data_IF_760605485362
#
_entry.id   IF_760605485362
#
_cell.length_a   1.000
_cell.length_b   1.000
_cell.length_c   1.000
_cell.angle_alpha   90.00
_cell.angle_beta   90.00
_cell.angle_gamma   90.00
#
_symmetry.space_group_name_H-M   'P 1'
#
loop_
_entity.id
_entity.type
_entity.pdbx_description
1 polymer ?
#
# COMPACT_ATOMS: atom_id res chain seq x y z
N UNK A 1 8.11 -9.38 -1.80
CA UNK A 1 6.98 -10.62 -1.51
C UNK A 1 7.09 -10.41 -0.27
N UNK A 2 6.39 -11.70 0.71
CA UNK A 2 6.61 -12.23 1.79
C UNK A 2 7.01 -13.53 1.74
N UNK A 3 7.52 -13.52 2.45
CA UNK A 3 8.24 -14.70 2.76
C UNK A 3 7.05 -15.59 4.30
N UNK A 4 7.04 -16.76 3.61
CA UNK A 4 6.08 -17.87 4.18
C UNK A 4 7.15 -18.82 4.62
N UNK A 5 7.47 -19.64 5.66
CA UNK A 5 8.52 -20.27 6.71
C UNK A 5 7.78 -20.97 7.23
N UNK A 6 8.27 -22.45 7.36
CA UNK A 6 8.00 -23.43 7.96
C UNK A 6 9.54 -24.36 8.57
N UNK A 7 8.96 -24.90 9.37
CA UNK A 7 10.57 -25.60 10.04
C UNK A 7 10.00 -27.06 9.67
N UNK A 8 10.69 -27.68 9.79
CA UNK A 8 10.01 -29.29 9.92
C UNK A 8 11.43 -29.77 10.98
N UNK A 9 10.86 -30.78 11.86
CA UNK A 9 11.85 -31.70 12.37
C UNK A 9 11.60 -33.18 12.47
N UNK A 10 12.46 -33.94 13.20
CA UNK A 10 12.29 -35.27 13.17
C UNK A 10 11.09 -35.55 14.35
N UNK A 11 10.71 -36.75 14.66
CA UNK A 11 10.28 -36.94 15.91
C UNK A 11 11.03 -36.78 17.39
N UNK A 12 12.30 -36.30 17.19
CA UNK A 12 13.75 -35.92 18.17
C UNK A 12 13.74 -34.40 18.35
N UNK A 13 13.13 -33.77 17.45
CA UNK A 13 13.45 -32.63 17.42
C UNK A 13 14.43 -32.20 16.26
N UNK A 14 15.00 -33.27 15.94
CA UNK A 14 16.43 -32.77 15.09
C UNK A 14 15.56 -31.99 13.36
N UNK A 15 16.35 -31.14 13.33
CA UNK A 15 15.53 -29.91 11.90
C UNK A 15 16.36 -31.32 10.44
N UNK A 16 15.52 -31.13 9.73
CA UNK A 16 15.59 -32.08 8.59
C UNK A 16 15.51 -31.19 7.03
N UNK A 17 17.00 -31.33 6.67
CA UNK A 17 17.65 -30.29 6.04
C UNK A 17 17.10 -31.47 4.32
N UNK A 18 17.36 -30.97 3.43
CA UNK A 18 17.10 -30.80 1.72
C UNK A 18 15.39 -31.80 1.87
N UNK A 19 14.47 -31.59 2.55
CA UNK A 19 13.20 -31.80 1.73
C UNK A 19 12.43 -30.78 1.07
N UNK A 20 11.67 -31.57 0.57
CA UNK A 20 11.22 -30.27 -0.66
C UNK A 20 9.64 -30.27 0.19
N UNK A 21 9.44 -29.30 0.72
CA UNK A 21 7.83 -28.50 1.24
C UNK A 21 7.07 -28.41 -0.21
N UNK A 22 5.96 -28.96 0.24
CA UNK A 22 4.59 -28.52 -0.78
C UNK A 22 3.72 -27.15 0.07
N UNK A 23 3.59 -25.90 -0.51
CA UNK A 23 3.07 -25.16 0.55
C UNK A 23 1.82 -25.09 -1.12
N UNK A 24 0.30 -24.78 -0.36
CA UNK A 24 -0.59 -24.42 -1.33
C UNK A 24 -1.64 -23.14 -0.60
N UNK A 25 -1.41 -22.38 -1.67
CA UNK A 25 -1.69 -20.85 -1.48
C UNK A 25 -3.03 -20.75 -2.71
N UNK A 26 -4.29 -20.26 -2.47
CA UNK A 26 -5.56 -20.25 -2.88
C UNK A 26 -5.56 -21.55 -4.02
N UNK A 27 -5.40 -22.36 -3.55
CA UNK A 27 -5.42 -23.79 -4.88
C UNK A 27 -3.85 -23.70 -5.36
N UNK A 28 -3.59 -22.93 -5.83
CA UNK A 28 -2.36 -22.91 -6.08
C UNK A 28 -0.67 -23.57 -5.58
N UNK A 29 -0.28 -24.52 -6.43
CA UNK A 29 0.93 -25.39 -5.31
C UNK A 29 2.16 -24.87 -5.93
N UNK A 30 3.00 -24.54 -4.43
CA UNK A 30 4.45 -23.87 -4.89
C UNK A 30 5.36 -25.01 -3.92
N UNK A 31 6.38 -24.97 -4.34
CA UNK A 31 7.37 -25.73 -3.05
C UNK A 31 8.68 -24.72 -2.99
N UNK A 32 9.06 -25.31 -2.01
CA UNK A 32 10.24 -24.85 -1.39
C UNK A 32 11.16 -25.82 -0.46
N UNK A 33 12.77 -26.11 -0.84
CA UNK A 33 13.46 -27.29 0.13
C UNK A 33 13.89 -26.55 0.97
N UNK A 34 13.58 -27.11 2.84
CA UNK A 34 14.62 -26.93 4.24
C UNK A 34 16.36 -26.54 3.27
N UNK A 35 16.67 -25.94 4.18
CA UNK A 35 18.27 -25.97 4.48
C UNK A 35 18.61 -26.53 5.82
N UNK A 36 19.74 -25.83 5.83
CA UNK A 36 20.31 -27.23 7.30
C UNK A 36 19.91 -27.03 8.24
N UNK A 37 19.20 -26.04 8.49
CA UNK A 37 18.02 -25.87 9.49
C UNK A 37 16.59 -26.34 9.69
N UNK A 38 16.30 -27.09 8.35
CA UNK A 38 14.98 -27.78 8.60
C UNK A 38 14.22 -26.81 7.91
N UNK A 39 14.48 -25.42 7.79
CA UNK A 39 13.89 -23.94 7.43
C UNK A 39 13.57 -24.13 5.91
N UNK A 40 11.72 -23.93 5.32
CA UNK A 40 11.61 -24.17 3.89
C UNK A 40 11.25 -22.38 3.71
N UNK A 41 12.21 -21.67 2.74
CA UNK A 41 11.10 -20.68 2.54
C UNK A 41 10.47 -19.75 1.53
N UNK A 42 9.43 -20.16 0.74
CA UNK A 42 8.83 -19.50 0.13
C UNK A 42 8.36 -18.09 -0.06
N UNK A 43 9.49 -17.36 -0.67
CA UNK A 43 8.94 -15.50 -1.30
C UNK A 43 8.08 -15.47 -2.03
N UNK A 44 6.96 -15.17 -1.89
CA UNK A 44 5.72 -14.98 -3.45
C UNK A 44 5.31 -13.68 -2.59
N UNK A 45 4.67 -12.69 -3.60
CA UNK A 45 3.92 -11.21 -3.62
C UNK A 45 2.41 -11.51 -4.03
N UNK A 46 1.60 -12.03 -2.74
CA UNK A 46 0.06 -12.13 -2.93
C UNK A 46 -0.65 -10.56 -3.02
N UNK A 47 -1.26 -10.44 -3.95
CA UNK A 47 -2.55 -9.05 -3.75
C UNK A 47 -3.21 -8.88 -2.75
N UNK A 48 -3.40 -7.61 -2.97
CA UNK A 48 -4.33 -7.35 -1.15
C UNK A 48 -5.66 -8.47 -1.08
N UNK A 49 -5.49 -8.89 0.31
CA UNK A 49 -6.94 -9.50 0.42
C UNK A 49 -6.75 -10.55 1.67
N UNK A 50 -7.54 -11.93 1.54
CA UNK A 50 -7.45 -13.03 2.30
C UNK A 50 -6.75 -14.17 2.01
N UNK A 51 -6.26 -14.85 2.31
CA UNK A 51 -5.18 -15.67 1.64
C UNK A 51 -5.37 -17.17 2.62
N UNK A 52 -5.28 -18.10 1.93
CA UNK A 52 -5.01 -19.30 2.94
C UNK A 52 -3.97 -19.96 2.61
N UNK A 53 -3.04 -20.28 3.08
CA UNK A 53 -1.76 -20.82 3.04
C UNK A 53 -1.75 -21.71 4.04
N UNK A 54 -1.64 -23.32 2.96
CA UNK A 54 -1.15 -24.99 3.64
C UNK A 54 0.18 -25.27 3.39
N UNK A 55 0.98 -25.73 4.16
CA UNK A 55 2.17 -26.17 4.22
C UNK A 55 1.84 -27.77 4.21
N UNK A 56 2.98 -28.50 3.88
CA UNK A 56 1.98 -29.89 3.82
C UNK A 56 3.61 -30.79 3.90
N UNK A 57 4.05 -31.61 5.28
CA UNK A 57 5.05 -32.11 5.68
C UNK A 57 5.22 -33.26 4.55
N UNK A 58 6.22 -33.10 4.00
CA UNK A 58 6.84 -34.34 2.78
C UNK A 58 7.30 -35.57 3.60
N UNK A 59 7.40 -35.54 4.62
CA UNK A 59 7.29 -37.14 5.01
C UNK A 59 6.27 -37.78 5.52
N UNK A 60 5.01 -37.18 6.10
CA UNK A 60 3.67 -37.84 6.43
C UNK A 60 2.90 -37.18 5.59
N UNK A 61 2.36 -36.71 4.81
CA UNK A 61 1.60 -35.56 4.53
C UNK A 61 0.40 -34.99 5.37
N UNK A 62 1.14 -34.83 7.11
CA UNK A 62 0.51 -33.94 7.25
C UNK A 62 0.66 -32.09 7.22
N UNK A 63 -0.47 -31.64 7.15
CA UNK A 63 -0.69 -30.52 6.82
C UNK A 63 -0.92 -29.58 7.96
N UNK A 64 -0.76 -28.16 8.14
CA UNK A 64 -0.79 -26.80 8.53
C UNK A 64 -1.43 -25.63 7.77
N UNK A 65 -2.41 -25.21 8.19
CA UNK A 65 -3.08 -24.24 7.36
C UNK A 65 -3.18 -22.53 7.97
N UNK A 66 -2.58 -21.86 7.67
CA UNK A 66 -3.00 -20.41 8.27
C UNK A 66 -3.91 -19.57 7.29
N UNK A 67 -4.35 -18.53 8.13
CA UNK A 67 -4.91 -17.53 6.82
C UNK A 67 -4.23 -16.36 7.34
N UNK A 68 -3.82 -15.83 6.05
CA UNK A 68 -2.74 -14.82 6.02
C UNK A 68 -3.45 -13.52 5.27
N UNK A 69 -3.16 -11.91 5.76
CA UNK A 69 -4.08 -10.94 5.10
C UNK A 69 -3.26 -9.98 4.98
N UNK A 70 -3.36 -10.11 3.43
CA UNK A 70 -2.56 -9.04 3.31
C UNK A 70 -3.34 -7.51 2.74
N UNK A 71 -2.72 -6.11 3.28
CA UNK A 71 -3.44 -5.00 3.48
C UNK A 71 -2.52 -4.33 2.49
N UNK A 72 -3.00 -3.03 2.64
CA UNK A 72 -2.30 -1.77 1.98
C UNK A 72 -1.68 -0.98 3.09
N UNK A 73 -0.13 -0.74 2.22
CA UNK A 73 0.27 0.27 3.25
C UNK A 73 0.15 1.72 3.34
N UNK A 74 -0.13 1.81 2.68
CA UNK A 74 -0.74 3.19 2.48
C UNK A 74 -2.76 3.30 1.93
N UNK A 75 -2.81 4.09 3.15
CA UNK A 75 -4.74 4.34 3.12
C UNK A 75 -5.24 6.00 3.38
N UNK A 76 -6.13 6.40 3.46
CA UNK A 76 -6.24 7.46 3.10
C UNK A 76 -6.47 8.13 1.67
N UNK A 77 -6.12 7.26 0.97
CA UNK A 77 -5.68 7.72 -0.44
C UNK A 77 -7.42 7.63 -1.23
N UNK A 78 -7.69 9.22 -1.76
CA UNK A 78 -8.63 9.22 -2.36
C UNK A 78 -8.33 10.87 -3.08
N UNK A 79 -9.41 10.65 -4.40
CA UNK A 79 -9.12 11.64 -5.16
C UNK A 79 -10.24 13.11 -4.64
N UNK A 80 -9.54 14.25 -4.53
CA UNK A 80 -10.20 15.28 -3.91
C UNK A 80 -10.15 16.35 -4.56
N UNK A 81 -11.44 17.48 -4.52
CA UNK A 81 -11.45 18.38 -4.63
C UNK A 81 -11.01 19.49 -3.46
N UNK A 82 -10.56 20.76 -4.19
CA UNK A 82 -10.16 22.07 -2.98
C UNK A 82 -10.18 23.04 -3.44
N UNK A 83 -10.29 24.23 -3.04
CA UNK A 83 -10.41 25.42 -3.44
C UNK A 83 -8.69 26.03 -3.17
N UNK A 84 -8.75 27.25 -4.29
CA UNK A 84 -7.44 27.84 -4.44
C UNK A 84 -7.05 28.24 -2.99
N UNK A 85 -6.06 29.05 -2.18
CA UNK A 85 -5.87 29.26 -0.68
C UNK A 85 -6.37 29.12 0.22
N UNK A 86 -7.03 27.70 0.16
CA UNK A 86 -7.89 27.22 1.27
C UNK A 86 -6.80 26.49 2.36
N UNK A 87 -6.22 26.12 2.21
CA UNK A 87 -4.57 25.77 2.45
C UNK A 87 -5.23 24.05 3.27
N UNK A 88 -5.93 23.62 2.11
CA UNK A 88 -6.00 22.27 2.05
C UNK A 88 -5.33 21.33 2.60
N UNK A 89 -4.97 20.35 3.65
CA UNK A 89 -3.97 19.24 4.34
C UNK A 89 -4.58 17.90 4.01
N UNK A 90 -3.68 17.53 2.27
CA UNK A 90 -3.96 15.68 1.80
C UNK A 90 -3.08 14.99 2.40
N UNK A 91 -3.81 13.96 3.27
CA UNK A 91 -2.96 13.35 4.30
C UNK A 91 -3.51 11.77 4.45
N UNK A 92 -2.29 11.13 3.98
CA UNK A 92 -2.38 9.66 3.65
C UNK A 92 -1.67 8.85 4.93
N UNK A 93 -1.94 7.78 5.31
CA UNK A 93 -1.83 6.87 6.65
C UNK A 93 -1.05 6.02 6.09
N UNK A 94 0.37 5.88 6.82
CA UNK A 94 1.07 4.55 6.18
C UNK A 94 1.09 3.63 7.78
N UNK A 95 0.93 2.41 6.85
CA UNK A 95 0.72 0.96 7.89
C UNK A 95 2.01 0.26 7.52
N UNK A 96 2.67 -0.16 8.68
CA UNK A 96 3.60 -1.04 8.77
C UNK A 96 3.44 -2.70 8.79
N UNK A 97 4.23 -3.28 8.70
CA UNK A 97 4.48 -4.71 8.71
C UNK A 97 3.70 -5.44 9.12
N UNK A 98 3.40 -5.00 11.02
CA UNK A 98 2.71 -6.01 11.82
C UNK A 98 1.26 -5.15 11.43
N UNK A 99 0.82 -4.59 10.65
CA UNK A 99 -0.61 -4.13 10.09
C UNK A 99 -1.04 -2.73 10.73
N UNK A 100 -0.08 -2.32 12.06
CA UNK A 100 -0.37 -0.97 12.65
C UNK A 100 -0.21 0.32 12.14
N UNK A 101 -0.43 1.36 12.13
CA UNK A 101 0.48 2.72 11.65
C UNK A 101 1.72 2.94 12.19
N UNK A 102 2.49 3.22 11.21
CA UNK A 102 3.83 3.43 11.54
C UNK A 102 3.87 4.42 12.46
N UNK A 103 5.41 4.39 13.40
CA UNK A 103 5.33 5.81 14.12
C UNK A 103 6.00 6.82 13.69
N UNK A 104 6.52 7.84 14.29
CA UNK A 104 6.99 9.28 13.69
C UNK A 104 8.12 9.06 12.88
N UNK A 105 8.48 10.08 12.42
CA UNK A 105 9.64 10.06 11.59
C UNK A 105 10.47 9.17 10.08
N UNK A 106 9.03 8.29 10.02
CA UNK A 106 8.90 7.62 8.93
C UNK A 106 8.98 7.88 7.32
N UNK A 107 9.99 7.94 6.94
CA UNK A 107 9.73 8.30 5.39
C UNK A 107 9.20 7.90 4.54
N UNK A 108 8.85 9.00 3.52
CA UNK A 108 7.75 8.02 2.62
C UNK A 108 7.72 9.32 1.37
N UNK A 109 8.20 9.07 0.08
CA UNK A 109 8.72 9.50 -1.33
C UNK A 109 7.32 9.96 -1.70
N UNK A 110 7.03 11.13 -1.84
CA UNK A 110 5.74 11.82 -2.45
C UNK A 110 6.08 12.77 -4.04
N UNK A 111 5.35 12.24 -5.03
CA UNK A 111 5.91 13.00 -6.40
C UNK A 111 4.40 13.89 -6.39
N UNK A 112 4.32 15.04 -6.87
CA UNK A 112 3.18 15.94 -6.89
C UNK A 112 3.45 16.38 -8.75
N UNK A 113 2.75 15.94 -9.86
CA UNK A 113 3.22 16.35 -11.30
C UNK A 113 4.65 16.03 -11.38
N UNK A 114 5.47 15.11 -11.15
CA UNK A 114 6.58 14.92 -11.32
C UNK A 114 7.63 15.39 -10.29
N UNK A 115 7.05 16.27 -10.03
CA UNK A 115 7.88 16.70 -8.23
C UNK A 115 8.42 15.71 -7.10
N UNK A 116 9.15 14.92 -6.81
CA UNK A 116 9.34 14.31 -5.74
C UNK A 116 9.56 15.00 -4.82
N UNK A 117 9.05 14.55 -3.61
CA UNK A 117 9.66 15.25 -2.85
C UNK A 117 9.64 14.19 -1.35
N UNK A 118 10.34 13.79 -0.07
CA UNK A 118 10.37 13.10 1.34
C UNK A 118 9.72 13.81 2.15
N UNK A 119 8.42 13.18 2.46
CA UNK A 119 7.35 13.90 3.77
C UNK A 119 7.92 12.78 4.84
N UNK A 120 7.95 13.15 6.16
CA UNK A 120 8.18 12.24 7.15
C UNK A 120 6.72 12.47 8.01
N UNK A 121 5.98 10.67 8.73
CA UNK A 121 4.85 10.62 9.19
C UNK A 121 4.99 10.97 10.51
N UNK A 122 3.61 11.72 11.18
CA UNK A 122 3.96 11.97 12.19
C UNK A 122 3.44 10.74 13.42
N UNK A 123 3.12 11.04 14.81
CA UNK A 123 3.40 9.85 15.65
C UNK A 123 1.95 9.24 15.42
N UNK A 124 0.92 9.49 14.74
CA UNK A 124 -0.04 8.21 14.38
C UNK A 124 0.23 8.04 12.87
N UNK A 125 1.36 7.85 12.37
CA UNK A 125 1.80 7.23 11.04
C UNK A 125 1.07 8.24 9.46
N UNK A 126 0.37 9.38 9.87
CA UNK A 126 0.29 10.17 8.38
C UNK A 126 1.31 10.74 7.84
N UNK A 127 1.66 11.29 7.17
CA UNK A 127 2.00 12.03 6.47
C UNK A 127 0.81 13.21 5.94
N UNK A 128 1.73 14.44 5.72
CA UNK A 128 0.55 15.82 5.18
C UNK A 128 1.39 16.68 3.84
N UNK A 129 0.40 16.20 3.12
CA UNK A 129 0.77 16.94 1.97
C UNK A 129 -0.05 18.32 2.03
N UNK A 130 0.68 20.14 2.20
CA UNK A 130 -0.22 20.88 2.30
C UNK A 130 -0.45 21.37 0.75
N UNK A 131 -1.94 21.56 0.43
CA UNK A 131 -1.83 22.72 -0.50
C UNK A 131 -2.33 23.82 -0.18
N UNK A 132 -1.60 24.80 -0.19
CA UNK A 132 -1.34 26.33 -0.61
C UNK A 132 -1.30 27.26 -1.77
N UNK A 133 -1.74 28.59 -1.61
CA UNK A 133 -1.52 29.19 -2.18
C UNK A 133 -0.54 29.35 -3.20
N UNK A 134 0.40 28.27 -3.20
CA UNK A 134 1.64 28.05 -4.68
C UNK A 134 1.25 27.12 -5.07
N UNK A 135 -0.10 26.04 -5.01
CA UNK A 135 -0.85 25.09 -5.99
C UNK A 135 -1.93 26.23 -6.63
N UNK A 136 -1.87 26.56 -7.54
CA UNK A 136 -2.30 27.25 -8.73
C UNK A 136 -3.70 26.58 -9.04
N UNK A 137 -4.63 27.16 -9.45
CA UNK A 137 -6.24 26.05 -9.91
C UNK A 137 -5.82 25.45 -10.98
N UNK A 138 -5.60 23.98 -10.74
CA UNK A 138 -5.65 23.04 -12.10
C UNK A 138 -5.85 21.60 -11.50
N UNK A 139 -6.17 20.43 -11.69
CA UNK A 139 -5.72 19.01 -11.07
C UNK A 139 -3.84 18.74 -10.84
N UNK A 140 -3.86 18.48 -9.56
CA UNK A 140 -2.77 17.75 -9.50
C UNK A 140 -2.68 16.31 -9.05
N UNK A 141 -1.62 15.31 -9.94
CA UNK A 141 -1.39 13.86 -9.79
C UNK A 141 0.06 13.27 -8.34
N UNK A 142 -0.69 13.32 -7.03
CA UNK A 142 -0.02 13.12 -6.07
C UNK A 142 0.26 11.20 -6.26
N UNK A 143 1.22 10.84 -5.83
CA UNK A 143 1.36 9.56 -6.19
C UNK A 143 2.63 9.61 -4.72
N UNK A 144 2.31 8.70 -3.25
CA UNK A 144 2.68 8.59 -2.85
C UNK A 144 3.32 7.36 -2.94
N UNK A 145 4.41 6.76 -2.65
CA UNK A 145 5.26 5.51 -2.14
C UNK A 145 5.92 4.89 -1.14
N UNK A 146 5.77 4.08 -0.42
CA UNK A 146 6.21 3.20 0.32
C UNK A 146 6.62 2.00 0.64
N UNK A 147 7.76 1.40 0.68
CA UNK A 147 8.41 0.30 0.57
C UNK A 147 8.12 -0.61 -0.86
N UNK A 148 7.77 0.03 -1.64
CA UNK A 148 7.59 -0.51 -2.81
C UNK A 148 6.30 -0.70 -3.47
N UNK A 149 5.51 -0.21 -2.28
CA UNK A 149 3.88 0.38 -2.84
C UNK A 149 3.43 1.67 -2.88
N UNK A 150 3.04 1.92 -4.68
CA UNK A 150 2.18 3.20 -4.65
C UNK A 150 0.90 3.15 -4.83
N UNK A 151 0.40 4.41 -4.46
CA UNK A 151 -0.80 5.04 -4.65
C UNK A 151 -0.50 6.19 -5.38
N UNK A 152 -1.89 6.37 -6.68
CA UNK A 152 -1.57 7.86 -7.15
C UNK A 152 -3.39 7.95 -7.28
N UNK A 153 -3.31 9.22 -6.99
CA UNK A 153 -4.27 10.18 -6.45
C UNK A 153 -4.56 11.68 -7.34
N UNK A 154 -5.84 11.83 -7.48
CA UNK A 154 -5.81 13.51 -7.73
C UNK A 154 -6.49 14.29 -6.98
N UNK A 155 -5.51 15.48 -6.73
CA UNK A 155 -5.94 16.56 -6.16
C UNK A 155 -6.67 17.87 -7.01
N UNK A 156 -7.57 18.33 -7.18
CA UNK A 156 -8.01 19.45 -8.28
C UNK A 156 -8.56 20.35 -7.05
N UNK A 157 -7.42 21.60 -7.50
CA UNK A 157 -7.81 22.69 -6.93
C UNK A 157 -8.49 23.51 -7.75
N UNK A 158 -9.84 23.79 -7.15
CA UNK A 158 -10.84 24.59 -8.00
C UNK A 158 -10.61 26.17 -7.83
N UNK A 159 -10.71 26.93 -8.40
CA UNK A 159 -10.96 27.92 -8.57
C UNK A 159 -12.18 29.42 -8.22
N UNK A 160 -11.34 29.70 -7.02
CA UNK A 160 -12.24 30.65 -6.05
C UNK A 160 -13.47 31.45 -6.67
N UNK A 161 -12.97 32.09 -7.65
CA UNK A 161 -14.40 33.01 -8.53
C UNK A 161 -14.36 32.49 -9.94
N UNK A 162 -15.58 32.27 -10.56
CA UNK A 162 -15.65 31.80 -11.80
C UNK A 162 -16.96 32.58 -12.33
N UNK A 163 -16.86 33.15 -13.72
CA UNK A 163 -17.65 34.14 -13.95
C UNK A 163 -18.66 33.65 -14.96
N UNK A 164 -19.62 33.19 -14.85
CA UNK A 164 -21.10 32.47 -15.62
C UNK A 164 -21.21 33.53 -16.88
N UNK A 165 -21.62 32.92 -17.80
CA UNK A 165 -21.90 33.54 -19.34
C UNK A 165 -23.58 33.89 -19.07
N UNK A 166 -22.91 35.33 -19.01
CA UNK A 166 -24.42 35.88 -19.02
C UNK A 166 -25.36 36.28 -20.74
N UNK A 167 -26.22 35.69 -20.97
CA UNK A 167 -27.15 35.80 -22.10
C UNK A 167 -28.05 36.95 -21.76
N UNK A 168 -27.48 38.21 -22.28
CA UNK A 168 -28.13 39.70 -22.87
C UNK A 168 -29.14 39.64 -23.84
N UNK A 169 -30.18 40.06 -23.53
CA UNK A 169 -30.85 40.21 -24.30
C UNK A 169 -30.90 41.84 -24.84
N UNK A 170 -30.55 42.27 -26.28
CA UNK A 170 -30.16 42.91 -27.05
C UNK A 170 -31.59 43.60 -27.04
N UNK A 171 -32.04 45.10 -26.71
CA UNK A 171 -33.62 45.55 -26.79
C UNK A 171 -33.18 45.69 -28.09
N UNK A 172 -34.55 46.08 -29.11
CA UNK A 172 -34.46 46.58 -30.60
C UNK A 172 -34.83 47.42 -30.14
N UNK A 173 -33.97 48.56 -30.93
CA UNK A 173 -34.40 50.31 -30.97
C UNK A 173 -36.03 50.36 -31.74
N UNK A 174 -36.66 51.25 -31.34
CA UNK A 174 -37.83 51.39 -31.80
C UNK A 174 -37.45 52.26 -32.77
#
# INVERSE_FOLDING_TARGET
GVDYQVTIVDGNGNPIAKKQVKFIINGNKYNATTNDEGIAILNLKLAIGTHTVTAVNPLNNDNVTKTVKITTRITGNKNVNTYYAKNYAYKLRIIGDDGKPVGSNVAVKVTVNGKAQTLKTDKNGYITLKFTKTYLPKTYTVTAEYKGIKVTNEVKVKQILTLKKVKVKKSAKK
#
